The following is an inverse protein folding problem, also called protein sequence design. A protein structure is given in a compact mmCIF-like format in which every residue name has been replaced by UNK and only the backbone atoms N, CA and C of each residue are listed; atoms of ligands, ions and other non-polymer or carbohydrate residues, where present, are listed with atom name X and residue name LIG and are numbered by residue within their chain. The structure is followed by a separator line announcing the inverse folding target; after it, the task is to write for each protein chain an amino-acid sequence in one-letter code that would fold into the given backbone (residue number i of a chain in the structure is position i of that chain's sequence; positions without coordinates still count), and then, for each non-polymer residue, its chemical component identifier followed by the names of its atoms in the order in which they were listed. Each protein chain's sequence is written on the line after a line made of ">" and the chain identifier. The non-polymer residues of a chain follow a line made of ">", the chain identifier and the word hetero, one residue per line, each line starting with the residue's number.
data_IF_924387943167
#
_entry.id   IF_924387943167
#
_cell.length_a   1.000
_cell.length_b   1.000
_cell.length_c   1.000
_cell.angle_alpha   90.00
_cell.angle_beta   90.00
_cell.angle_gamma   90.00
#
_symmetry.space_group_name_H-M   'P 1'
#
loop_
_entity.id
_entity.type
_entity.pdbx_description
1 polymer ?
#
# COMPACT_ATOMS: atom_id res chain seq x y z
N UNK A 1 -12.03 -1.51 -15.47
CA UNK A 1 -12.12 -0.34 -14.89
C UNK A 1 -13.10 0.54 -14.99
N UNK A 2 -13.92 0.31 -16.33
CA UNK A 2 -14.85 0.79 -16.68
C UNK A 2 -16.03 0.91 -15.67
N UNK A 3 -15.75 0.20 -14.78
CA UNK A 3 -17.12 0.24 -13.53
C UNK A 3 -16.77 1.68 -12.69
N UNK A 4 -15.49 1.79 -12.33
CA UNK A 4 -14.77 2.68 -11.08
C UNK A 4 -15.25 3.94 -11.84
N UNK A 5 -14.42 4.50 -13.12
CA UNK A 5 -14.70 5.27 -14.19
C UNK A 5 -16.45 6.05 -14.00
N UNK A 6 -17.23 4.82 -14.32
CA UNK A 6 -18.81 4.72 -14.62
C UNK A 6 -19.06 5.55 -13.16
N UNK A 7 -19.00 5.18 -11.96
CA UNK A 7 -19.51 5.42 -10.79
C UNK A 7 -18.64 6.84 -10.24
N UNK A 8 -17.62 7.07 -10.65
CA UNK A 8 -16.29 8.17 -10.58
C UNK A 8 -17.86 9.17 -11.54
N UNK A 9 -18.16 9.18 -12.89
CA UNK A 9 -18.94 9.96 -13.67
C UNK A 9 -20.18 9.85 -13.17
N UNK A 10 -20.56 9.34 -12.21
CA UNK A 10 -22.37 9.39 -12.25
C UNK A 10 -22.62 9.62 -10.52
N UNK A 11 -21.79 9.69 -10.01
CA UNK A 11 -21.85 10.35 -8.47
C UNK A 11 -20.56 11.21 -8.18
N UNK A 12 -20.38 11.82 -8.91
CA UNK A 12 -19.26 12.97 -8.64
C UNK A 12 -17.98 12.94 -7.82
N UNK A 13 -18.05 12.02 -7.38
CA UNK A 13 -16.84 11.68 -6.50
C UNK A 13 -15.62 10.91 -7.76
N UNK A 14 -14.20 11.41 -6.99
CA UNK A 14 -12.81 10.95 -7.19
C UNK A 14 -12.84 9.63 -6.55
N UNK A 15 -12.94 8.28 -6.80
CA UNK A 15 -12.36 7.19 -6.37
C UNK A 15 -11.03 6.65 -6.77
N UNK A 16 -10.06 6.49 -6.22
CA UNK A 16 -9.29 5.93 -7.08
C UNK A 16 -8.76 4.79 -7.16
N UNK A 17 -7.41 3.30 -7.64
CA UNK A 17 -7.68 2.23 -7.48
C UNK A 17 -6.46 1.58 -6.70
N UNK A 18 -6.30 0.58 -6.67
CA UNK A 18 -5.11 -0.27 -5.45
C UNK A 18 -4.85 -1.68 -5.87
N UNK A 19 -4.32 -1.79 -7.75
CA UNK A 19 -3.96 -3.14 -7.79
C UNK A 19 -3.29 -3.89 -6.97
N UNK A 20 -2.71 -4.83 -6.71
CA UNK A 20 -1.58 -5.75 -6.62
C UNK A 20 -1.34 -7.22 -7.23
N UNK A 21 -0.30 -6.67 -7.64
CA UNK A 21 1.18 -7.81 -8.67
C UNK A 21 0.77 -8.97 -7.41
N UNK A 22 0.26 -10.03 -7.84
CA UNK A 22 0.48 -11.22 -6.99
C UNK A 22 1.97 -12.50 -7.28
N UNK A 23 2.51 -12.61 -6.83
CA UNK A 23 3.63 -13.93 -6.83
C UNK A 23 4.20 -13.80 -8.58
N UNK A 24 4.45 -12.19 -9.39
CA UNK A 24 5.02 -12.35 -10.32
C UNK A 24 6.59 -12.77 -10.93
N UNK A 25 7.17 -13.23 -9.73
CA UNK A 25 8.51 -14.09 -9.88
C UNK A 25 7.70 -15.32 -10.32
N UNK A 26 7.03 -15.74 -10.02
CA UNK A 26 6.21 -17.32 -10.50
C UNK A 26 5.45 -17.02 -11.53
N UNK A 27 4.69 -16.55 -12.12
CA UNK A 27 4.25 -16.30 -12.69
C UNK A 27 5.11 -15.89 -13.94
N UNK A 28 6.16 -14.94 -14.26
CA UNK A 28 6.69 -14.86 -15.23
C UNK A 28 7.91 -16.50 -15.25
N UNK A 29 8.12 -17.50 -14.50
CA UNK A 29 8.96 -18.75 -14.33
C UNK A 29 7.52 -19.70 -15.31
N UNK A 30 6.11 -19.42 -15.10
CA UNK A 30 5.21 -19.77 -16.10
C UNK A 30 4.63 -19.12 -17.18
N UNK A 31 5.81 -18.28 -17.73
CA UNK A 31 6.02 -17.62 -19.15
C UNK A 31 4.73 -16.30 -19.30
N UNK A 32 3.83 -15.69 -18.32
CA UNK A 32 3.28 -14.58 -18.23
C UNK A 32 4.01 -14.13 -17.21
N UNK A 33 4.19 -12.56 -17.96
CA UNK A 33 3.94 -11.02 -17.64
C UNK A 33 3.25 -10.09 -17.35
N UNK A 34 2.36 -10.17 -15.66
CA UNK A 34 1.63 -9.93 -15.36
C UNK A 34 1.69 -8.37 -14.95
N UNK A 35 2.87 -8.23 -14.65
CA UNK A 35 2.91 -6.48 -14.09
C UNK A 35 3.06 -5.96 -15.61
N UNK A 36 3.65 -6.72 -16.75
CA UNK A 36 3.89 -5.63 -18.16
C UNK A 36 2.07 -5.49 -18.52
N UNK A 37 1.02 -6.59 -18.02
CA UNK A 37 0.14 -6.77 -18.88
C UNK A 37 -1.20 -5.85 -17.86
N UNK A 38 -0.23 -5.25 -16.70
CA UNK A 38 -1.50 -4.53 -16.12
C UNK A 38 -0.90 -2.98 -16.36
N UNK A 39 -0.10 -3.04 -16.53
CA UNK A 39 0.69 -1.72 -17.12
C UNK A 39 -0.12 -1.24 -18.21
N UNK A 40 -0.09 -2.18 -19.48
CA UNK A 40 -0.96 -2.06 -20.35
C UNK A 40 -2.61 -1.85 -20.24
N UNK A 41 -3.13 -2.52 -19.25
CA UNK A 41 -4.99 -2.04 -18.90
C UNK A 41 -4.08 -0.17 -18.14
N UNK A 42 -3.46 -0.55 -17.54
CA UNK A 42 -3.84 1.29 -16.53
C UNK A 42 -3.46 2.24 -17.50
N UNK A 43 -2.38 2.35 -18.27
CA UNK A 43 -2.26 3.36 -19.28
C UNK A 43 -3.32 2.88 -20.48
N UNK A 44 -4.48 2.43 -20.30
CA UNK A 44 -5.62 2.55 -21.45
C UNK A 44 -6.37 2.91 -20.96
N UNK A 45 -6.56 2.86 -19.39
CA UNK A 45 -7.15 3.67 -18.86
C UNK A 45 -7.44 5.11 -18.17
N UNK A 46 -5.73 5.50 -18.43
CA UNK A 46 -5.41 6.92 -18.36
C UNK A 46 -4.68 6.81 -16.83
N UNK A 47 -4.34 6.08 -16.19
CA UNK A 47 -3.42 5.59 -15.22
C UNK A 47 -1.79 5.83 -15.61
N UNK A 48 -1.06 6.59 -15.22
CA UNK A 48 0.50 6.85 -15.71
C UNK A 48 1.37 7.09 -15.00
N UNK A 49 0.98 8.24 -13.99
CA UNK A 49 1.71 9.24 -13.20
C UNK A 49 1.45 8.87 -12.01
N UNK A 50 2.27 9.81 -10.98
CA UNK A 50 1.82 9.92 -9.57
C UNK A 50 0.96 10.95 -9.39
N UNK A 51 0.40 11.48 -10.15
CA UNK A 51 -1.28 12.42 -10.10
C UNK A 51 -2.14 11.83 -10.14
N UNK A 52 -2.19 10.44 -11.02
CA UNK A 52 -3.31 9.76 -10.90
C UNK A 52 -3.83 9.15 -9.60
N UNK A 53 -4.87 8.69 -9.48
CA UNK A 53 -5.40 8.31 -8.14
C UNK A 53 -5.42 6.16 -8.28
N UNK A 54 -3.93 5.95 -8.61
CA UNK A 54 -3.73 4.29 -9.01
C UNK A 54 -2.50 4.66 -7.68
N UNK A 55 -2.53 3.52 -6.65
CA UNK A 55 -1.24 3.20 -6.24
C UNK A 55 -0.97 1.00 -6.54
N UNK A 56 0.07 0.74 -7.17
CA UNK A 56 0.52 -0.50 -7.68
C UNK A 56 1.64 -1.06 -6.34
N UNK A 57 0.90 -2.26 -6.06
CA UNK A 57 1.45 -2.70 -4.34
C UNK A 57 1.94 -3.98 -4.90
N UNK A 58 3.27 -4.90 -4.33
CA UNK A 58 3.55 -6.06 -4.62
C UNK A 58 4.36 -6.17 -3.32
N UNK A 59 4.25 -7.64 -3.09
CA UNK A 59 5.68 -8.16 -1.62
C UNK A 59 6.87 -8.36 -2.23
N UNK A 60 6.84 -8.11 -3.67
CA UNK A 60 8.46 -8.48 -4.39
C UNK A 60 9.14 -7.30 -4.64
N UNK A 61 9.99 -6.62 -3.72
CA UNK A 61 10.66 -5.86 -3.93
C UNK A 61 11.15 -5.67 -5.57
N UNK A 62 11.79 -6.98 -6.34
CA UNK A 62 12.21 -6.88 -7.01
C UNK A 62 11.51 -6.18 -7.88
N UNK A 63 10.13 -6.81 -7.59
CA UNK A 63 9.28 -6.59 -9.06
C UNK A 63 9.15 -4.71 -9.00
N UNK A 64 9.22 -4.39 -7.65
CA UNK A 64 8.76 -3.19 -7.75
C UNK A 64 10.44 -2.72 -8.62
N UNK A 65 11.24 -2.90 -8.22
CA UNK A 65 12.00 -2.39 -9.51
C UNK A 65 12.48 -2.46 -10.65
N UNK A 66 11.81 -3.55 -10.68
CA UNK A 66 11.26 -3.70 -12.21
C UNK A 66 10.19 -3.03 -12.93
N UNK A 67 9.62 -2.50 -12.36
CA UNK A 67 8.23 -1.81 -12.66
C UNK A 67 8.91 -0.35 -12.94
N UNK A 68 9.58 0.55 -11.41
CA UNK A 68 10.35 1.39 -11.91
C UNK A 68 11.34 1.61 -13.04
N UNK A 69 12.21 0.89 -13.35
CA UNK A 69 13.13 0.54 -13.91
C UNK A 69 13.22 0.44 -15.03
N UNK A 70 12.60 -0.68 -15.70
CA UNK A 70 12.58 -1.45 -16.57
C UNK A 70 11.59 -1.18 -17.99
N UNK A 71 10.22 -1.15 -16.71
CA UNK A 71 8.88 -0.80 -17.30
C UNK A 71 8.71 0.43 -17.71
N UNK A 72 8.75 0.92 -17.37
CA UNK A 72 8.77 2.87 -17.14
C UNK A 72 7.64 3.14 -16.22
N UNK A 73 7.03 2.46 -15.77
CA UNK A 73 5.93 3.22 -14.83
C UNK A 73 6.36 4.22 -13.88
N UNK A 74 5.76 5.24 -13.91
CA UNK A 74 5.83 6.47 -13.52
C UNK A 74 4.78 6.43 -12.39
N UNK A 75 3.79 5.80 -12.18
CA UNK A 75 2.48 5.92 -11.04
C UNK A 75 3.26 5.27 -9.76
N UNK A 76 2.70 5.75 -8.51
CA UNK A 76 2.56 5.07 -7.37
C UNK A 76 3.07 4.00 -6.96
N UNK A 77 4.28 3.53 -6.43
CA UNK A 77 4.10 2.16 -6.29
C UNK A 77 4.71 2.01 -4.23
N UNK A 78 3.77 1.07 -4.11
CA UNK A 78 4.04 0.39 -2.54
C UNK A 78 4.28 -1.25 -2.61
N UNK A 79 5.29 -1.06 -1.29
CA UNK A 79 6.20 -2.27 -0.83
C UNK A 79 5.26 -3.06 -0.03
N UNK A 80 4.56 -3.89 -0.10
CA UNK A 80 4.03 -5.22 1.05
C UNK A 80 5.13 -5.78 1.96
N UNK A 81 4.53 -5.96 3.11
CA UNK A 81 5.77 -6.26 4.04
C UNK A 81 4.35 -7.35 5.18
N UNK A 82 4.78 -8.77 4.90
CA UNK A 82 4.32 -9.46 6.03
C UNK A 82 4.90 -9.77 7.85
N UNK A 83 5.70 -8.81 7.71
CA UNK A 83 6.94 -9.34 8.68
C UNK A 83 8.06 -8.48 8.83
N UNK A 84 8.82 -8.65 9.75
CA UNK A 84 10.12 -7.73 9.96
C UNK A 84 10.80 -8.29 8.69
N UNK A 85 11.50 -7.32 8.20
CA UNK A 85 12.45 -6.86 6.95
C UNK A 85 13.34 -5.58 7.29
N UNK A 86 14.86 -5.93 7.41
CA UNK A 86 15.51 -4.84 7.12
C UNK A 86 15.38 -3.67 6.43
N UNK A 87 14.46 -4.21 4.95
CA UNK A 87 13.84 -2.70 4.37
C UNK A 87 13.19 -1.85 4.87
N UNK A 88 12.44 -2.00 5.61
CA UNK A 88 11.40 -1.18 6.43
C UNK A 88 11.99 -0.75 7.94
N UNK A 89 12.57 -1.90 8.67
CA UNK A 89 13.02 -1.85 10.21
C UNK A 89 14.50 -1.29 10.65
N UNK A 90 15.27 -0.91 9.63
CA UNK A 90 16.55 -0.03 9.58
C UNK A 90 16.21 1.58 8.55
N UNK A 91 16.77 2.58 9.48
CA UNK A 91 16.73 3.91 8.44
C UNK A 91 17.09 3.71 6.77
N UNK A 92 18.41 2.74 6.96
CA UNK A 92 19.23 2.49 5.70
C UNK A 92 18.28 1.70 4.60
N UNK A 93 17.55 0.70 4.63
CA UNK A 93 16.50 0.21 4.22
C UNK A 93 15.60 0.94 3.57
N UNK A 94 15.06 2.09 5.12
CA UNK A 94 13.72 2.85 4.54
C UNK A 94 14.35 3.31 2.86
N UNK A 95 15.81 4.43 3.10
CA UNK A 95 16.03 5.14 2.45
C UNK A 95 16.65 4.23 1.04
N UNK A 96 17.34 2.88 1.28
CA UNK A 96 17.38 2.45 0.07
C UNK A 96 16.34 2.02 -0.46
N UNK A 97 14.99 2.15 -0.06
CA UNK A 97 13.82 1.90 -1.34
C UNK A 97 13.03 3.10 -1.68
N UNK A 98 13.88 4.39 -1.02
CA UNK A 98 13.08 5.70 -1.40
C UNK A 98 13.18 6.01 -2.84
N UNK A 99 13.78 5.72 -3.52
CA UNK A 99 14.18 5.59 -5.16
C UNK A 99 12.95 4.82 -6.07
N UNK A 100 12.61 4.17 -5.51
CA UNK A 100 11.40 3.03 -6.28
C UNK A 100 10.30 3.58 -5.88
N UNK A 101 9.81 3.13 -4.25
CA UNK A 101 8.86 2.90 -3.90
C UNK A 101 8.00 4.46 -3.35
N UNK A 102 6.82 4.67 -3.28
CA UNK A 102 6.22 5.88 -3.08
C UNK A 102 5.39 5.34 -1.16
N UNK A 103 5.43 4.56 -0.75
CA UNK A 103 4.92 3.98 0.43
C UNK A 103 5.10 2.57 0.81
N UNK A 104 4.84 2.04 1.82
CA UNK A 104 4.74 0.68 2.48
C UNK A 104 3.32 0.33 3.18
N UNK A 105 3.30 -0.41 2.73
CA UNK A 105 1.86 -1.25 3.18
C UNK A 105 2.04 -2.67 4.09
N UNK A 106 2.55 -2.56 5.42
CA UNK A 106 3.09 -3.58 6.22
C UNK A 106 1.83 -4.02 6.84
N UNK A 107 1.54 -5.14 7.70
CA UNK A 107 1.22 -5.80 8.56
C UNK A 107 0.54 -4.77 9.83
N UNK A 108 -0.63 -4.89 10.35
CA UNK A 108 -1.04 -4.12 10.88
C UNK A 108 0.12 -3.92 12.68
N UNK A 109 0.75 -5.45 12.76
CA UNK A 109 1.16 -5.79 13.95
C UNK A 109 2.47 -5.00 13.59
N UNK A 110 3.32 -4.72 12.92
CA UNK A 110 3.99 -3.69 12.65
C UNK A 110 4.08 -1.79 13.39
N UNK A 111 2.69 -1.85 13.03
CA UNK A 111 2.64 -0.22 13.44
C UNK A 111 2.65 0.16 14.91
N UNK A 112 2.29 -0.89 15.55
CA UNK A 112 2.46 -0.42 17.11
C UNK A 112 2.43 -2.21 17.83
N UNK A 113 2.44 -2.03 19.21
CA UNK A 113 2.98 -3.13 20.14
C UNK A 113 1.54 -2.52 21.26
N UNK A 114 0.39 -3.48 20.80
CA UNK A 114 -0.92 -2.65 21.41
C UNK A 114 -0.83 -1.14 21.63
N UNK A 115 -0.85 -0.47 22.52
CA UNK A 115 -1.07 1.28 22.65
C UNK A 115 0.40 2.04 21.86
N UNK A 116 1.23 1.18 22.28
CA UNK A 116 2.59 1.83 21.74
C UNK A 116 2.86 1.66 20.49
N UNK A 117 3.19 3.30 19.58
CA UNK A 117 3.36 2.57 17.74
C UNK A 117 4.92 2.54 17.93
N UNK A 118 4.77 1.91 16.73
CA UNK A 118 6.81 0.82 16.94
C UNK A 118 7.56 1.91 16.22
N UNK A 119 7.37 3.15 15.73
CA UNK A 119 8.65 3.94 15.49
C UNK A 119 8.30 4.03 13.88
N UNK A 120 7.81 2.58 13.18
CA UNK A 120 8.22 2.54 11.84
C UNK A 120 7.12 3.81 10.75
N UNK A 121 6.19 4.47 11.54
CA UNK A 121 5.40 5.92 10.72
C UNK A 121 6.46 6.81 10.15
N UNK A 122 6.86 7.05 11.41
CA UNK A 122 8.16 8.10 11.38
C UNK A 122 9.23 7.88 10.51
N UNK A 123 9.62 6.27 10.39
CA UNK A 123 10.81 6.15 9.81
C UNK A 123 10.13 6.44 8.22
N UNK A 124 9.12 5.54 8.01
CA UNK A 124 8.60 6.08 6.60
C UNK A 124 8.70 7.73 5.96
N UNK A 125 7.74 8.27 7.33
CA UNK A 125 8.00 10.11 7.06
C UNK A 125 9.24 10.64 6.17
N UNK A 126 10.33 10.41 7.20
CA UNK A 126 11.41 10.70 7.20
C UNK A 126 12.13 10.73 5.85
N UNK A 127 11.86 9.90 4.70
CA UNK A 127 11.63 9.58 3.58
C UNK A 127 10.91 9.56 2.44
N UNK A 128 9.45 10.06 3.16
CA UNK A 128 8.36 10.77 2.50
C UNK A 128 7.46 9.47 2.24
N UNK A 129 7.39 8.67 2.09
CA UNK A 129 6.57 7.08 2.04
C UNK A 129 5.31 7.66 2.79
N UNK A 130 4.19 7.34 2.35
CA UNK A 130 3.24 6.81 2.78
C UNK A 130 2.92 5.64 3.13
N UNK A 131 2.07 5.52 4.55
CA UNK A 131 1.77 4.32 5.44
C UNK A 131 0.77 3.80 5.23
N UNK A 132 0.49 2.54 4.69
CA UNK A 132 -0.99 2.21 4.43
C UNK A 132 -1.20 0.60 4.82
N UNK A 133 -1.29 0.46 6.34
CA UNK A 133 -1.13 -0.77 6.99
C UNK A 133 -2.38 -1.96 6.33
N UNK A 134 -2.42 -2.90 6.55
CA UNK A 134 -3.44 -4.06 6.26
C UNK A 134 -3.29 -5.00 7.25
N UNK A 135 -4.21 -5.91 7.28
CA UNK A 135 -5.92 -5.42 7.29
C UNK A 135 -6.64 -5.42 8.67
N UNK A 136 -7.27 -4.30 8.61
CA UNK A 136 -7.94 -3.71 9.91
C UNK A 136 -9.42 -4.38 10.08
N UNK A 137 -9.33 -5.71 10.86
CA UNK A 137 -10.88 -6.21 11.63
C UNK A 137 -11.14 -6.21 12.76
N UNK A 138 -12.41 -6.02 12.99
CA UNK A 138 -13.18 -5.90 14.21
C UNK A 138 -13.24 -6.76 15.31
N UNK A 139 -12.94 -8.01 14.15
CA UNK A 139 -12.99 -8.90 14.94
C UNK A 139 -11.76 -9.98 15.65
N UNK A 140 -10.36 -9.54 14.98
CA UNK A 140 -9.28 -9.47 15.67
C UNK A 140 -8.18 -8.40 15.84
N UNK A 141 -8.83 -7.58 17.16
CA UNK A 141 -8.19 -6.54 17.65
C UNK A 141 -7.13 -6.47 18.79
N UNK A 142 -5.86 -6.04 18.34
CA UNK A 142 -4.94 -6.48 19.54
C UNK A 142 -5.06 -5.92 20.63
N UNK A 143 -4.19 -6.82 21.25
CA UNK A 143 -4.40 -6.13 22.86
C UNK A 143 -4.31 -4.86 23.30
N UNK A 144 -4.98 -4.71 24.43
CA UNK A 144 -5.15 -3.36 24.68
C UNK A 144 -6.36 -2.47 23.93
N UNK A 145 -7.17 -3.28 22.87
CA UNK A 145 -8.66 -2.50 22.55
C UNK A 145 -9.60 -3.36 22.33
N UNK A 146 -10.88 -3.26 22.53
CA UNK A 146 -12.27 -4.06 22.92
C UNK A 146 -13.10 -3.53 21.59
N UNK A 147 -12.87 -2.05 21.34
CA UNK A 147 -13.58 -1.82 20.27
C UNK A 147 -12.81 -1.25 18.41
N UNK A 148 -13.26 -1.20 18.14
CA UNK A 148 -12.75 -0.72 16.61
C UNK A 148 -12.73 0.17 16.02
N UNK A 149 -13.33 1.44 16.51
CA UNK A 149 -13.50 2.60 16.44
C UNK A 149 -12.70 3.27 17.20
N UNK A 150 -11.99 2.59 18.63
CA UNK A 150 -10.89 3.17 19.08
C UNK A 150 -9.27 2.86 18.73
N UNK A 151 -9.23 1.79 18.36
CA UNK A 151 -8.35 1.01 17.58
C UNK A 151 -8.20 1.81 16.26
N UNK A 152 -8.93 2.04 15.34
CA UNK A 152 -9.28 3.23 14.13
C UNK A 152 -8.49 4.34 14.63
N UNK A 153 -9.27 5.19 15.29
CA UNK A 153 -8.31 6.66 15.82
C UNK A 153 -7.39 6.38 16.44
N UNK A 154 -6.68 5.50 17.02
CA UNK A 154 -5.60 4.97 17.49
C UNK A 154 -4.53 5.56 16.24
N UNK A 155 -5.01 3.96 15.62
CA UNK A 155 -4.08 3.74 13.85
C UNK A 155 -4.09 5.10 13.66
N UNK A 156 -5.15 6.73 12.91
CA UNK A 156 -5.01 7.62 12.74
C UNK A 156 -4.64 8.83 13.17
N UNK A 157 -4.67 8.74 14.66
CA UNK A 157 -4.67 10.17 15.33
C UNK A 157 -3.24 10.16 15.93
N UNK A 158 -3.08 8.36 16.83
CA UNK A 158 -1.35 8.49 17.00
C UNK A 158 -0.31 7.48 16.60
N UNK A 159 -1.21 6.66 15.93
CA UNK A 159 -0.13 6.29 14.73
C UNK A 159 0.20 7.04 14.18
N UNK A 160 -1.02 7.58 13.64
CA UNK A 160 -0.45 9.03 12.23
C UNK A 160 -0.70 8.03 11.29
N UNK A 161 -0.84 6.43 11.17
CA UNK A 161 -0.92 6.06 9.46
C UNK A 161 -1.88 6.95 8.31
N UNK A 162 -1.33 7.13 6.90
CA UNK A 162 -1.34 7.76 6.16
C UNK A 162 -3.10 6.92 5.53
N UNK A 163 -3.07 6.06 5.44
CA UNK A 163 -4.69 5.24 5.38
C UNK A 163 -4.54 3.96 5.90
N UNK A 164 -5.57 3.15 5.45
CA UNK A 164 -5.35 1.58 6.16
C UNK A 164 -6.46 0.49 4.76
N UNK A 165 -6.10 -0.15 5.42
CA UNK A 165 -6.89 -1.53 4.56
C UNK A 165 -7.75 -1.89 5.78
N UNK A 166 -9.16 -1.87 5.28
CA UNK A 166 -10.02 -2.81 6.02
C UNK A 166 -11.10 -3.07 5.61
N UNK A 167 -11.72 -4.42 5.86
CA UNK A 167 -13.00 -5.37 5.19
C UNK A 167 -14.10 -4.49 5.74
N UNK A 168 -14.03 -3.76 6.59
CA UNK A 168 -15.25 -2.65 7.49
C UNK A 168 -15.39 -1.46 6.76
N UNK A 169 -15.60 -1.20 5.90
CA UNK A 169 -15.53 0.72 5.37
C UNK A 169 -16.63 1.35 6.14
N UNK A 170 -17.21 1.00 6.97
CA UNK A 170 -18.56 1.77 7.47
C UNK A 170 -17.89 2.46 8.81
N UNK A 171 -16.56 1.51 9.75
CA UNK A 171 -16.48 1.79 10.62
C UNK A 171 -15.12 3.04 10.36
N UNK A 172 -14.42 2.64 9.18
CA UNK A 172 -13.03 3.98 8.57
C UNK A 172 -14.02 4.32 7.89
N UNK A 173 -14.08 6.02 8.30
CA UNK A 173 -14.82 6.94 7.59
C UNK A 173 -14.00 8.32 8.72
#
# INVERSE_FOLDING_TARGET
>A
MEFIQGLNKSTGRKVGIYPEVKLAGWHRQEGQDLSKAMLVVLARYGYATKTDLCYVQCFEYVELQRLRNELGWKGRLVLLTGGKTPLIDTDDGMKGIAMVVDGIGPALSAIAEGRKPAGLVGRARAVRHKVHPYTFRIEALPKGFTDGKDYYRFLTQVAKVDGLFTDFRDIAR
#
